data_IF_021486623151
#
_entry.id   IF_021486623151
#
_cell.length_a   1.000
_cell.length_b   1.000
_cell.length_c   1.000
_cell.angle_alpha   90.00
_cell.angle_beta   90.00
_cell.angle_gamma   90.00
#
_symmetry.space_group_name_H-M   'P 1'
#
loop_
_entity.id
_entity.type
_entity.pdbx_description
1 polymer ?
#
# COMPACT_ATOMS: atom_id res chain seq x y z
N UNK A 1 22.95 1.43 -7.78
CA UNK A 1 21.45 1.72 -8.55
C UNK A 1 20.13 1.34 -7.53
N UNK A 2 19.07 2.68 -7.74
CA UNK A 2 17.84 2.68 -7.19
C UNK A 2 17.13 2.46 -8.39
N UNK A 3 16.05 1.85 -7.71
CA UNK A 3 14.73 1.04 -8.62
C UNK A 3 13.46 2.04 -7.87
N UNK A 4 12.71 2.51 -9.08
CA UNK A 4 12.00 3.60 -8.53
C UNK A 4 10.54 2.08 -8.67
N UNK A 5 9.65 1.74 -7.72
CA UNK A 5 8.92 0.68 -8.10
C UNK A 5 7.25 1.14 -7.72
N UNK A 6 6.40 0.31 -8.68
CA UNK A 6 5.21 0.46 -8.41
C UNK A 6 4.46 -0.15 -7.54
N UNK A 7 4.17 0.01 -6.14
CA UNK A 7 3.11 -0.93 -5.14
C UNK A 7 1.69 -0.30 -5.25
N UNK A 8 0.76 -1.52 -6.06
CA UNK A 8 -0.83 -1.10 -6.06
C UNK A 8 -1.23 -1.71 -5.05
N UNK A 9 -1.90 -0.95 -4.51
CA UNK A 9 -2.61 -1.33 -2.99
C UNK A 9 -4.05 -1.07 -3.86
N UNK A 10 -4.64 -2.83 -4.04
CA UNK A 10 -6.39 -2.72 -3.97
C UNK A 10 -7.70 -2.37 -3.04
N UNK A 11 -8.76 -2.14 -3.50
CA UNK A 11 -9.47 -1.93 -2.09
C UNK A 11 -10.05 -3.46 -1.38
N UNK A 12 -9.77 -3.01 -0.19
CA UNK A 12 -10.00 -3.98 0.83
C UNK A 12 -10.84 -3.30 1.87
N UNK A 13 -11.19 -2.26 1.72
CA UNK A 13 -12.38 -1.17 3.13
C UNK A 13 -13.52 -0.05 2.09
N UNK A 14 -13.48 -0.37 1.28
CA UNK A 14 -14.87 0.35 0.07
C UNK A 14 -15.36 -0.27 0.10
N UNK A 15 -16.25 -0.26 -1.50
CA UNK A 15 -17.44 -0.37 -2.30
C UNK A 15 -16.81 -1.65 -3.05
N UNK A 16 -15.76 -1.85 -3.10
CA UNK A 16 -14.92 -3.30 -3.76
C UNK A 16 -14.55 -2.76 -5.74
N UNK A 17 -15.54 -1.38 -5.78
CA UNK A 17 -15.27 -1.14 -7.37
C UNK A 17 -14.36 -0.98 -8.19
N UNK A 18 -13.44 -1.68 -7.76
CA UNK A 18 -12.11 -1.73 -7.90
C UNK A 18 -11.24 -0.66 -8.25
N UNK A 19 -11.57 0.08 -7.02
CA UNK A 19 -10.57 1.51 -6.47
C UNK A 19 -9.24 1.19 -6.33
N UNK A 20 -8.19 1.94 -6.77
CA UNK A 20 -6.72 0.77 -6.20
C UNK A 20 -5.96 2.42 -5.99
N UNK A 21 -4.64 2.16 -4.93
CA UNK A 21 -4.00 3.02 -5.01
C UNK A 21 -2.42 2.66 -5.10
N UNK A 22 -1.83 3.83 -5.96
CA UNK A 22 -0.74 2.96 -6.36
C UNK A 22 0.18 3.97 -5.53
N UNK A 23 1.41 3.30 -4.73
CA UNK A 23 2.62 3.75 -3.71
C UNK A 23 3.41 3.68 -4.49
N UNK A 24 4.52 4.27 -4.80
CA UNK A 24 6.15 4.56 -5.01
C UNK A 24 7.20 4.72 -4.19
N UNK A 25 7.63 3.32 -4.56
CA UNK A 25 9.03 2.66 -3.46
C UNK A 25 10.30 3.05 -4.50
N UNK A 26 11.15 3.32 -3.37
CA UNK A 26 12.28 3.72 -4.13
C UNK A 26 13.31 1.91 -3.29
N UNK A 27 14.00 1.41 -4.11
CA UNK A 27 14.86 0.27 -4.14
C UNK A 27 15.86 0.08 -4.27
N UNK A 28 17.06 -0.78 -3.46
CA UNK A 28 18.03 -1.08 -3.86
C UNK A 28 18.38 -2.09 -5.10
N UNK A 29 17.01 -2.79 -4.66
CA UNK A 29 16.61 -3.96 -5.68
C UNK A 29 15.46 -4.14 -6.57
N UNK A 30 15.24 -4.79 -8.01
CA UNK A 30 14.52 -4.67 -9.09
C UNK A 30 13.44 -5.38 -8.05
N UNK A 31 11.91 -5.11 -8.73
CA UNK A 31 10.61 -5.71 -8.45
C UNK A 31 10.97 -7.15 -8.29
N UNK A 32 11.68 -8.20 -9.16
CA UNK A 32 11.14 -9.23 -9.04
C UNK A 32 11.89 -9.84 -7.89
N UNK A 33 13.34 -9.29 -7.40
CA UNK A 33 13.58 -9.65 -5.70
C UNK A 33 12.91 -9.76 -5.30
N UNK A 34 12.23 -8.06 -4.65
CA UNK A 34 11.51 -8.08 -3.96
C UNK A 34 10.36 -8.37 -3.94
N UNK A 35 9.66 -9.28 -5.15
CA UNK A 35 8.56 -10.21 -4.93
C UNK A 35 9.04 -11.36 -4.56
N UNK A 36 10.28 -12.01 -4.73
CA UNK A 36 11.00 -13.11 -4.35
C UNK A 36 10.97 -13.40 -2.95
N UNK A 37 11.48 -12.29 -2.37
CA UNK A 37 11.56 -11.90 -0.87
C UNK A 37 10.51 -11.91 -0.14
N UNK A 38 9.26 -11.43 -0.27
CA UNK A 38 7.95 -11.66 -0.45
C UNK A 38 7.37 -12.90 -0.26
N UNK A 39 7.20 -14.02 -1.43
CA UNK A 39 7.01 -15.20 -0.89
C UNK A 39 7.84 -16.14 -0.04
N UNK A 40 8.94 -16.00 -0.13
CA UNK A 40 10.44 -16.20 0.37
C UNK A 40 9.92 -16.12 2.21
N UNK A 41 9.13 -15.11 2.46
CA UNK A 41 8.96 -14.57 3.67
C UNK A 41 7.97 -15.17 3.91
N UNK A 42 6.58 -15.17 3.43
CA UNK A 42 5.50 -15.88 3.77
C UNK A 42 5.67 -17.52 3.87
N UNK A 43 6.14 -17.77 3.18
CA UNK A 43 6.56 -19.63 2.77
C UNK A 43 7.43 -19.90 4.45
N UNK A 44 8.33 -18.84 4.74
CA UNK A 44 8.87 -19.39 6.10
C UNK A 44 8.23 -18.71 7.26
N UNK A 45 7.38 -18.02 7.44
CA UNK A 45 5.99 -17.96 8.28
C UNK A 45 4.67 -19.34 8.34
N UNK A 46 5.03 -19.63 6.93
CA UNK A 46 4.08 -21.19 6.94
C UNK A 46 2.71 -20.51 6.54
N UNK A 47 2.63 -18.95 6.15
CA UNK A 47 1.54 -18.09 5.31
C UNK A 47 1.39 -18.17 3.90
N UNK A 48 0.27 -18.17 3.19
CA UNK A 48 -0.25 -18.48 2.22
C UNK A 48 -0.38 -17.38 1.23
N UNK A 49 -0.86 -16.22 2.39
CA UNK A 49 -1.32 -14.82 1.77
C UNK A 49 -0.97 -13.65 3.03
N UNK A 50 -0.93 -12.56 2.62
CA UNK A 50 -1.14 -11.45 3.70
C UNK A 50 -1.99 -10.87 3.81
N UNK A 51 -2.09 -10.16 5.18
CA UNK A 51 -2.96 -9.21 5.79
C UNK A 51 -3.46 -8.46 4.99
N UNK A 52 -4.68 -8.06 4.89
CA UNK A 52 -5.88 -7.85 4.41
C UNK A 52 -5.59 -7.63 2.09
N UNK A 53 -5.59 -8.95 2.16
CA UNK A 53 -6.04 -9.31 0.75
C UNK A 53 -7.09 -9.20 -0.03
N UNK A 54 -8.02 -9.30 1.24
CA UNK A 54 -10.10 -9.74 0.66
C UNK A 54 -10.44 -8.52 1.19
N UNK A 55 -11.35 -8.79 0.31
CA UNK A 55 -12.71 -7.25 0.81
C UNK A 55 -13.40 -7.71 1.98
N UNK A 56 -13.44 -6.34 2.79
CA UNK A 56 -13.68 -6.67 4.47
C UNK A 56 -12.83 -7.26 5.13
N UNK A 57 -11.34 -7.62 5.18
CA UNK A 57 -10.21 -7.72 5.76
C UNK A 57 -9.67 -6.67 6.14
N UNK A 58 -10.29 -5.84 6.47
CA UNK A 58 -9.41 -4.24 6.50
C UNK A 58 -9.00 -4.17 7.96
N UNK A 59 -9.04 -4.97 8.89
CA UNK A 59 -8.71 -4.95 10.37
C UNK A 59 -7.43 -5.92 10.35
N UNK A 60 -6.52 -5.43 11.09
CA UNK A 60 -5.17 -6.30 11.38
C UNK A 60 -4.79 -5.95 13.25
N UNK A 61 -4.57 -7.66 13.41
CA UNK A 61 -4.34 -7.71 14.83
C UNK A 61 -2.78 -7.74 15.19
N UNK A 62 -2.90 -7.29 16.75
CA UNK A 62 -1.28 -7.94 16.91
C UNK A 62 -0.87 -9.37 17.19
N UNK A 63 -1.75 -10.36 16.92
CA UNK A 63 -1.35 -11.76 16.58
C UNK A 63 -1.09 -11.49 15.21
N UNK A 64 -1.65 -11.15 14.21
CA UNK A 64 -1.23 -11.49 12.88
C UNK A 64 0.10 -10.58 12.47
N UNK A 65 0.15 -9.74 13.28
CA UNK A 65 1.32 -8.65 13.17
C UNK A 65 2.85 -10.11 13.60
N UNK A 66 2.88 -10.76 14.73
CA UNK A 66 3.16 -11.73 15.50
C UNK A 66 3.42 -12.93 14.61
N UNK A 67 2.02 -13.44 13.60
CA UNK A 67 2.26 -14.21 12.18
C UNK A 67 3.33 -13.90 11.45
N UNK A 68 3.08 -12.33 11.11
CA UNK A 68 3.77 -12.28 10.40
C UNK A 68 5.74 -11.94 10.44
N UNK A 69 5.75 -12.24 11.71
CA UNK A 69 7.15 -12.15 12.48
C UNK A 69 7.31 -10.66 12.56
N UNK A 70 6.82 -9.77 12.99
CA UNK A 70 6.98 -8.74 13.50
C UNK A 70 6.93 -8.18 14.57
N UNK A 71 8.18 -7.97 15.24
CA UNK A 71 8.01 -7.24 16.75
C UNK A 71 7.71 -5.87 17.01
N UNK A 72 6.57 -5.25 16.32
CA UNK A 72 6.09 -4.33 16.64
C UNK A 72 4.79 -4.08 17.45
N UNK A 73 4.42 -2.98 18.00
CA UNK A 73 2.87 -2.66 18.51
C UNK A 73 2.25 -2.41 17.55
N UNK A 74 1.23 -2.56 17.46
CA UNK A 74 0.05 -2.57 16.36
C UNK A 74 -0.28 -0.74 16.35
N UNK A 75 -0.17 -0.12 16.81
CA UNK A 75 0.07 1.42 17.04
C UNK A 75 1.27 1.90 16.17
N UNK A 76 2.25 1.12 15.51
CA UNK A 76 3.10 1.57 15.22
C UNK A 76 2.80 1.94 13.53
N UNK A 77 1.64 1.21 13.03
CA UNK A 77 1.00 1.40 12.16
C UNK A 77 -0.12 2.41 12.53
N UNK A 78 -0.89 3.19 13.40
CA UNK A 78 -1.44 3.85 13.68
C UNK A 78 -1.67 5.32 12.83
N UNK A 79 -3.03 5.44 11.60
CA UNK A 79 -2.75 6.31 11.35
C UNK A 79 -3.60 7.76 11.74
N UNK A 80 -3.65 8.91 11.38
CA UNK A 80 -4.14 10.08 12.04
C UNK A 80 -6.22 9.56 11.93
N UNK A 81 -6.41 9.01 11.17
CA UNK A 81 -7.82 8.56 10.64
C UNK A 81 -8.16 7.33 11.57
N UNK A 82 -7.37 6.45 12.13
CA UNK A 82 -7.58 5.24 12.31
C UNK A 82 -7.15 4.43 13.88
N UNK A 83 -7.54 4.55 14.52
CA UNK A 83 -7.55 3.94 16.52
C UNK A 83 -7.14 2.24 16.27
N UNK A 84 -6.69 1.70 17.67
CA UNK A 84 -7.00 0.52 17.90
C UNK A 84 -8.30 0.34 18.36
N UNK A 85 -9.25 -0.31 17.92
CA UNK A 85 -10.55 -0.47 19.03
C UNK A 85 -10.47 -1.90 19.09
N UNK A 86 -10.89 -2.78 20.47
CA UNK A 86 -11.00 -4.06 20.84
C UNK A 86 -9.73 -4.69 20.32
N UNK A 87 -8.51 -4.14 20.25
CA UNK A 87 -7.27 -4.80 19.84
C UNK A 87 -7.04 -5.14 18.39
N UNK A 88 -7.57 -4.33 17.52
CA UNK A 88 -7.71 -4.07 15.84
C UNK A 88 -7.53 -2.87 15.57
N UNK A 89 -6.61 -2.80 15.06
CA UNK A 89 -6.35 -1.61 13.54
C UNK A 89 -7.32 -1.77 12.59
N UNK A 90 -7.87 -0.92 12.38
CA UNK A 90 -8.45 -0.42 10.71
C UNK A 90 -7.53 0.01 10.03
N UNK A 91 -7.12 -0.16 8.87
CA UNK A 91 -6.40 -0.71 7.89
C UNK A 91 -6.45 0.11 6.68
N UNK A 92 -5.40 1.18 6.58
CA UNK A 92 -5.57 1.82 4.89
C UNK A 92 -4.46 1.89 4.13
N UNK A 93 -4.47 1.92 3.33
CA UNK A 93 -3.01 2.25 2.04
C UNK A 93 -1.86 2.60 2.66
N UNK A 94 -1.95 3.48 3.57
CA UNK A 94 -0.76 4.04 4.15
C UNK A 94 0.10 2.79 5.06
N UNK A 95 -0.96 2.54 6.11
CA UNK A 95 -0.65 1.60 6.70
C UNK A 95 -0.39 0.15 6.46
N UNK A 96 -0.75 -0.56 5.47
CA UNK A 96 -0.61 -1.60 4.55
C UNK A 96 0.83 -1.41 3.97
N UNK A 97 1.33 -0.31 3.84
CA UNK A 97 2.34 0.17 2.61
C UNK A 97 3.68 0.44 3.78
N UNK A 98 3.22 0.37 4.92
CA UNK A 98 4.58 0.54 5.99
C UNK A 98 4.56 -0.55 6.75
N UNK A 99 3.48 -1.57 7.14
CA UNK A 99 3.38 -3.06 7.09
C UNK A 99 4.33 -3.97 5.77
N UNK A 100 3.82 -3.67 4.99
CA UNK A 100 4.76 -4.70 3.54
C UNK A 100 6.01 -4.22 3.70
N UNK A 101 6.62 -2.97 4.07
CA UNK A 101 7.82 -2.43 3.79
C UNK A 101 8.87 -3.38 5.34
N UNK A 102 7.72 -2.88 6.60
CA UNK A 102 8.49 -3.67 7.46
C UNK A 102 8.40 -5.68 7.19
N UNK A 103 7.47 -6.05 6.88
CA UNK A 103 7.75 -7.49 6.37
C UNK A 103 8.70 -7.63 5.79
N UNK A 104 8.66 -7.18 4.68
CA UNK A 104 10.22 -7.39 3.78
C UNK A 104 11.09 -6.98 4.32
N UNK A 105 11.55 -5.82 4.28
CA UNK A 105 13.09 -6.10 5.67
C UNK A 105 13.05 -6.30 7.02
N UNK A 106 12.10 -6.64 7.54
CA UNK A 106 12.42 -7.68 8.85
C UNK A 106 13.00 -9.48 7.78
N UNK A 107 12.07 -9.76 7.08
CA UNK A 107 12.43 -11.10 6.51
C UNK A 107 13.97 -11.42 5.30
N UNK A 108 14.15 -9.70 4.98
CA UNK A 108 15.38 -9.76 4.23
C UNK A 108 15.76 -8.13 4.13
N UNK A 109 16.68 -7.85 5.33
CA UNK A 109 17.06 -7.08 5.92
C UNK A 109 18.60 -5.86 5.06
N UNK A 110 18.91 -6.80 3.59
CA UNK A 110 19.39 -6.07 2.70
C UNK A 110 18.54 -5.94 1.73
N UNK A 111 17.22 -5.45 1.53
CA UNK A 111 16.23 -4.75 1.12
C UNK A 111 15.99 -3.52 1.61
N UNK A 112 16.30 -2.53 0.82
CA UNK A 112 15.83 -1.17 1.70
C UNK A 112 14.77 -0.64 1.18
N UNK A 113 13.65 -0.21 1.26
CA UNK A 113 12.77 0.42 0.94
C UNK A 113 11.94 1.41 1.44
N UNK A 114 11.66 2.39 0.90
CA UNK A 114 11.04 3.83 0.78
C UNK A 114 10.58 4.41 -0.05
N UNK A 115 9.38 5.37 0.54
CA UNK A 115 8.04 5.61 -0.03
C UNK A 115 8.86 6.71 -0.59
N UNK A 116 8.05 6.99 -1.71
CA UNK A 116 8.53 8.00 -2.55
C UNK A 116 7.57 8.80 -3.36
N UNK A 117 7.74 9.69 -3.27
CA UNK A 117 6.63 11.30 -4.06
C UNK A 117 6.55 10.30 -5.79
N UNK A 118 5.15 10.72 -5.99
CA UNK A 118 5.19 10.81 -7.29
C UNK A 118 5.17 11.92 -7.75
N UNK A 119 6.73 12.75 -8.43
CA UNK A 119 6.82 13.83 -8.90
C UNK A 119 6.03 14.22 -9.90
N UNK A 120 5.11 13.04 -10.75
CA UNK A 120 4.82 13.53 -12.20
C UNK A 120 3.50 14.33 -11.58
N UNK A 121 3.42 15.46 -13.11
CA UNK A 121 2.32 16.12 -13.06
C UNK A 121 0.71 15.80 -13.52
N UNK A 122 -0.53 15.89 -12.58
CA UNK A 122 -1.35 14.77 -13.15
C UNK A 122 -1.85 16.03 -14.19
N UNK A 123 -2.63 15.51 -15.48
CA UNK A 123 -2.76 16.06 -16.40
C UNK A 123 -4.60 16.32 -16.38
N UNK A 124 -4.91 17.46 -15.78
CA UNK A 124 -6.38 17.31 -15.10
C UNK A 124 -6.97 18.37 -16.70
N UNK A 125 -7.79 17.65 -16.71
CA UNK A 125 -9.26 17.78 -17.97
C UNK A 125 -9.86 18.72 -16.58
N UNK A 126 -9.48 19.42 -15.73
CA UNK A 126 -11.12 20.42 -15.60
C UNK A 126 -10.77 22.17 -16.20
N UNK A 127 -12.01 22.58 -16.56
CA UNK A 127 -11.97 24.35 -16.83
C UNK A 127 -11.06 24.54 -17.30
N UNK A 128 -11.70 25.28 -18.51
CA UNK A 128 -11.36 26.26 -19.48
C UNK A 128 -9.77 26.42 -19.87
N UNK A 129 -9.29 25.75 -21.31
CA UNK A 129 -7.72 26.22 -21.22
C UNK A 129 -7.51 27.53 -21.84
N UNK A 130 -6.52 27.98 -22.27
CA UNK A 130 -5.92 28.96 -22.85
C UNK A 130 -7.16 29.28 -24.19
N UNK A 131 -7.79 28.37 -24.65
CA UNK A 131 -8.36 28.92 -25.69
C UNK A 131 -9.81 28.81 -25.60
N UNK A 132 -10.25 28.85 -24.27
CA UNK A 132 -11.28 28.73 -23.54
C UNK A 132 -12.35 27.19 -23.64
N UNK A 133 -11.42 26.46 -24.56
CA UNK A 133 -12.19 24.83 -24.52
C UNK A 133 -12.12 24.59 -23.15
N UNK A 134 -13.33 24.27 -23.03
CA UNK A 134 -13.59 23.03 -21.87
C UNK A 134 -12.87 21.79 -21.82
N UNK A 135 -12.81 21.30 -20.65
CA UNK A 135 -11.62 20.00 -20.59
C UNK A 135 -13.00 18.89 -20.84
N UNK A 136 -12.30 17.56 -21.52
CA UNK A 136 -12.91 16.71 -21.93
C UNK A 136 -12.85 15.83 -20.32
N UNK A 137 -13.81 15.47 -19.49
CA UNK A 137 -13.86 14.61 -18.82
C UNK A 137 -13.83 13.51 -19.05
N UNK A 138 -12.48 12.40 -18.92
CA UNK A 138 -12.41 11.31 -19.11
C UNK A 138 -12.41 10.14 -18.09
N UNK A 139 -13.79 9.71 -18.10
CA UNK A 139 -14.77 8.67 -17.22
C UNK A 139 -16.24 9.61 -16.64
N UNK A 140 -17.07 8.69 -16.09
CA UNK A 140 -17.65 9.34 -14.97
C UNK A 140 -17.47 9.47 -13.37
N UNK A 141 -18.18 10.72 -13.59
CA UNK A 141 -17.95 10.72 -11.97
C UNK A 141 -16.69 11.91 -11.56
N UNK A 142 -16.08 12.57 -12.91
CA UNK A 142 -14.52 12.61 -12.18
C UNK A 142 -14.61 14.08 -11.59
N UNK A 143 -15.62 14.86 -12.06
CA UNK A 143 -15.90 16.21 -12.31
C UNK A 143 -17.22 16.79 -11.87
N UNK A 144 -17.98 16.32 -10.69
CA UNK A 144 -19.41 16.86 -10.32
C UNK A 144 -19.02 18.17 -9.07
#
# INVERSE_FOLDING_TARGET
>A
MTYKLNLTIGDFSDDGHGKTQQVYLSSNYDRDYVRAAMWKALDKQGLTEFPCTDYEDNLLSQEQLRQLGIDKPLEAYESIYLTVDDGKLEMDSESITNLFIDFIQTHSPEIQLTVIKDDSEPIFFCGPDQNGRRSLGLGYGLFY
#
